data_IF_632514980497
#
_entry.id   IF_632514980497
#
_cell.length_a   1.000
_cell.length_b   1.000
_cell.length_c   1.000
_cell.angle_alpha   90.00
_cell.angle_beta   90.00
_cell.angle_gamma   90.00
#
_symmetry.space_group_name_H-M   'P 1'
#
loop_
_entity.id
_entity.type
_entity.pdbx_description
1 polymer ?
#
# COMPACT_ATOMS: atom_id res chain seq x y z
N UNK A 1 -16.83 8.86 6.97
CA UNK A 1 -15.28 9.41 7.59
C UNK A 1 -14.10 8.54 6.85
N UNK A 2 -12.80 8.92 7.33
CA UNK A 2 -11.30 8.63 7.01
C UNK A 2 -10.48 9.00 8.14
N UNK A 3 -9.56 8.15 7.72
CA UNK A 3 -8.78 7.87 8.77
C UNK A 3 -6.99 7.51 8.06
N UNK A 4 -6.01 8.29 8.88
CA UNK A 4 -4.89 8.08 8.56
C UNK A 4 -3.86 6.83 9.59
N UNK A 5 -3.09 6.31 9.81
CA UNK A 5 -2.44 5.92 10.78
C UNK A 5 -0.42 5.58 10.16
N UNK A 6 0.38 5.98 10.56
CA UNK A 6 1.64 6.05 10.27
C UNK A 6 2.26 4.80 11.38
N UNK A 7 2.92 3.47 10.60
CA UNK A 7 3.37 2.78 11.38
C UNK A 7 5.47 3.07 11.16
N UNK A 8 6.00 1.82 11.87
CA UNK A 8 7.18 2.01 11.90
C UNK A 8 7.71 0.80 10.69
N UNK A 9 7.08 0.11 10.74
CA UNK A 9 7.73 -1.02 9.77
C UNK A 9 6.18 -1.50 8.82
N UNK A 10 6.49 -2.33 7.69
CA UNK A 10 5.45 -2.67 7.17
C UNK A 10 4.81 -3.21 7.41
N UNK A 11 5.09 -4.49 8.20
CA UNK A 11 4.73 -5.72 8.41
C UNK A 11 3.48 -5.32 10.02
N UNK A 12 3.87 -4.32 10.59
CA UNK A 12 2.96 -3.91 11.55
C UNK A 12 1.66 -2.81 10.68
N UNK A 13 1.99 -2.26 9.53
CA UNK A 13 0.44 -1.82 8.71
C UNK A 13 0.08 -3.01 8.55
N UNK A 14 0.32 -4.09 7.54
CA UNK A 14 -0.52 -4.81 6.68
C UNK A 14 -0.99 -5.87 7.80
N UNK A 15 -0.31 -6.43 9.09
CA UNK A 15 -0.80 -7.03 9.88
C UNK A 15 -2.53 -5.90 10.87
N UNK A 16 -1.99 -5.21 10.93
CA UNK A 16 -3.31 -4.00 11.83
C UNK A 16 -4.52 -4.37 10.00
N UNK A 17 -3.99 -4.06 8.99
CA UNK A 17 -5.22 -3.82 7.98
C UNK A 17 -5.92 -5.64 8.07
N UNK A 18 -5.07 -6.64 8.26
CA UNK A 18 -5.57 -8.22 8.46
C UNK A 18 -6.28 -8.20 10.00
N UNK A 19 -6.09 -7.87 10.88
CA UNK A 19 -6.74 -8.09 12.23
C UNK A 19 -7.76 -6.77 11.76
N UNK A 20 -7.63 -6.04 11.60
CA UNK A 20 -9.69 -4.97 11.24
C UNK A 20 -10.33 -5.76 10.54
N UNK A 21 -9.91 -6.17 9.69
CA UNK A 21 -10.76 -7.21 9.13
C UNK A 21 -11.43 -8.59 10.33
N UNK A 22 -10.07 -8.99 10.36
CA UNK A 22 -10.58 -10.40 11.33
C UNK A 22 -11.86 -9.95 11.86
N UNK A 23 -11.50 -8.68 12.56
CA UNK A 23 -12.18 -8.52 13.79
C UNK A 23 -14.02 -7.79 12.76
N UNK A 24 -13.81 -8.47 11.85
CA UNK A 24 -15.51 -8.04 11.16
C UNK A 24 -15.51 -6.32 11.21
N UNK A 25 -15.12 -5.10 11.56
CA UNK A 25 -15.17 -4.24 11.46
C UNK A 25 -15.79 -3.76 9.93
N UNK A 26 -16.86 -3.17 10.08
CA UNK A 26 -17.61 -2.60 8.97
C UNK A 26 -16.92 -1.43 8.24
N UNK A 27 -15.81 -2.02 7.91
CA UNK A 27 -14.40 -0.51 6.87
C UNK A 27 -15.35 -0.92 5.68
N UNK A 28 -15.29 -0.08 4.85
CA UNK A 28 -15.78 0.66 3.23
C UNK A 28 -14.00 0.03 2.65
N UNK A 29 -12.79 0.99 2.64
CA UNK A 29 -11.82 0.27 2.62
C UNK A 29 -10.39 0.81 3.22
N UNK A 30 -9.64 -0.15 3.31
CA UNK A 30 -7.92 -0.21 3.49
C UNK A 30 -7.47 -0.30 2.78
N UNK A 31 -6.26 1.11 2.29
CA UNK A 31 -5.45 1.28 1.67
C UNK A 31 -4.02 1.50 2.34
N UNK A 32 -3.22 0.68 1.51
CA UNK A 32 -1.57 1.14 2.33
C UNK A 32 -0.84 1.52 1.02
N UNK A 33 0.25 2.74 1.44
CA UNK A 33 1.22 2.79 1.26
C UNK A 33 2.81 2.63 1.73
N UNK A 34 3.31 1.87 1.17
CA UNK A 34 5.25 1.26 2.14
C UNK A 34 5.94 2.61 2.10
N UNK A 35 6.87 2.96 2.91
CA UNK A 35 7.82 4.02 2.87
C UNK A 35 7.94 4.71 1.71
N UNK A 36 8.33 3.28 0.53
CA UNK A 36 9.31 3.95 -0.96
C UNK A 36 7.99 4.99 -1.18
N UNK A 37 6.72 4.68 -1.52
CA UNK A 37 5.79 5.11 -2.07
C UNK A 37 5.24 6.56 -1.34
N UNK A 38 5.51 5.99 -0.34
CA UNK A 38 5.31 7.73 0.76
C UNK A 38 6.05 8.63 0.58
N UNK A 39 7.67 8.31 0.54
CA UNK A 39 8.77 9.38 0.25
C UNK A 39 8.79 9.83 -1.06
N UNK A 40 7.87 8.91 -2.37
CA UNK A 40 7.66 9.82 -3.40
C UNK A 40 6.68 10.27 -4.13
N UNK A 41 5.27 9.68 -2.88
CA UNK A 41 3.96 10.66 -2.94
C UNK A 41 4.33 11.93 -2.40
N UNK A 42 5.18 12.47 -1.06
CA UNK A 42 5.68 13.74 -0.53
C UNK A 42 5.88 14.27 -1.49
N UNK A 43 7.23 13.76 -2.05
CA UNK A 43 7.88 14.55 -2.96
C UNK A 43 7.03 14.99 -4.14
N UNK A 44 6.21 14.37 -4.41
CA UNK A 44 5.58 14.72 -6.13
C UNK A 44 4.50 15.74 -5.70
N UNK A 45 3.49 15.16 -5.17
CA UNK A 45 2.47 16.26 -4.36
C UNK A 45 2.83 17.25 -3.18
N UNK A 46 4.20 17.89 -3.18
CA UNK A 46 4.60 18.89 -2.18
C UNK A 46 3.84 18.59 -0.63
N UNK A 47 3.60 17.49 -0.12
CA UNK A 47 3.02 16.90 1.21
C UNK A 47 3.55 17.88 2.54
N UNK A 48 3.50 18.36 3.11
CA UNK A 48 4.01 19.18 4.31
C UNK A 48 3.19 18.46 5.42
N UNK A 49 4.28 18.14 6.71
CA UNK A 49 3.88 17.37 7.68
C UNK A 49 3.55 16.07 8.11
N UNK A 50 3.72 15.55 6.81
CA UNK A 50 3.83 14.08 6.20
C UNK A 50 4.51 13.02 6.12
N UNK A 51 4.70 12.00 7.28
CA UNK A 51 6.02 11.09 7.92
C UNK A 51 6.23 10.32 6.06
N UNK A 52 7.58 10.13 6.13
CA UNK A 52 7.55 8.82 4.72
C UNK A 52 7.81 7.41 5.69
N UNK A 53 6.67 6.91 6.14
CA UNK A 53 7.11 5.74 6.49
C UNK A 53 5.52 4.68 6.06
N UNK A 54 5.19 3.67 6.07
CA UNK A 54 4.56 2.87 6.20
C UNK A 54 3.00 3.10 6.47
N UNK A 55 1.87 3.27 5.65
CA UNK A 55 0.50 4.37 6.12
C UNK A 55 -0.06 3.52 5.38
N UNK A 56 -1.73 3.39 6.67
CA UNK A 56 -2.61 3.28 6.40
C UNK A 56 -3.78 4.24 6.12
N UNK A 57 -4.59 4.23 5.41
CA UNK A 57 -5.91 5.08 4.92
C UNK A 57 -6.99 4.27 5.03
N UNK A 58 -7.46 4.32 6.10
CA UNK A 58 -9.09 3.86 6.44
C UNK A 58 -10.23 4.82 5.95
N UNK A 59 -11.52 4.20 4.92
CA UNK A 59 -13.17 4.35 4.91
C UNK A 59 -13.93 3.76 5.64
N UNK A 60 -14.82 4.64 6.16
CA UNK A 60 -15.80 4.12 7.06
C UNK A 60 -16.81 5.22 6.35
N UNK A 61 -18.04 3.95 6.00
CA UNK A 61 -19.07 4.09 5.73
C UNK A 61 -19.99 3.89 6.40
N UNK A 62 -21.28 4.37 7.26
CA UNK A 62 -22.09 4.53 8.01
C UNK A 62 -22.76 5.61 8.56
N UNK A 63 -23.79 5.39 9.81
CA UNK A 63 -23.90 6.49 10.42
C UNK A 63 -22.73 7.26 11.68
N UNK A 64 -22.84 7.85 11.72
CA UNK A 64 -22.18 9.00 12.67
C UNK A 64 -21.73 8.35 13.86
N UNK A 65 -22.48 7.44 14.66
CA UNK A 65 -22.44 6.62 15.95
C UNK A 65 -21.40 5.53 15.42
N UNK A 66 -22.01 4.64 14.40
CA UNK A 66 -21.15 3.44 13.83
C UNK A 66 -19.77 3.74 13.75
N UNK A 67 -19.72 4.53 13.03
CA UNK A 67 -17.78 5.48 12.60
C UNK A 67 -17.46 5.47 13.38
N UNK A 68 -18.15 6.56 14.55
CA UNK A 68 -16.85 7.01 15.91
C UNK A 68 -16.97 5.55 16.48
N UNK A 69 -17.50 4.27 16.82
CA UNK A 69 -16.81 3.31 17.49
C UNK A 69 -16.45 2.38 16.30
N UNK A 70 -16.37 2.14 15.05
CA UNK A 70 -15.54 2.02 14.58
C UNK A 70 -13.91 2.02 14.42
N UNK A 71 -13.96 3.38 14.87
CA UNK A 71 -12.70 4.54 14.35
C UNK A 71 -12.05 4.10 15.88
N UNK A 72 -12.67 4.08 16.83
CA UNK A 72 -12.38 3.50 18.27
C UNK A 72 -11.53 2.85 18.06
N UNK A 73 -12.05 1.78 17.64
CA UNK A 73 -11.46 -0.03 17.53
C UNK A 73 -10.46 0.00 16.51
N UNK A 74 -10.12 0.41 15.19
CA UNK A 74 -9.45 0.63 14.54
C UNK A 74 -8.24 1.22 15.37
N UNK A 75 -8.24 2.52 16.24
CA UNK A 75 -7.24 2.71 16.28
C UNK A 75 -6.55 2.66 17.72
N UNK A 76 -7.27 1.45 18.65
CA UNK A 76 -6.43 0.63 19.67
C UNK A 76 -5.90 -0.72 18.80
N UNK A 77 -6.55 -1.18 17.60
CA UNK A 77 -5.82 -2.11 17.31
C UNK A 77 -4.85 -1.85 16.25
N UNK A 78 -4.75 -0.36 15.61
CA UNK A 78 -3.22 0.12 15.01
C UNK A 78 -2.30 0.57 16.24
N UNK A 79 -2.87 1.23 17.65
CA UNK A 79 -1.49 1.31 18.55
C UNK A 79 -1.34 -0.32 18.96
N UNK A 80 -1.59 -1.06 18.92
CA UNK A 80 -1.34 -2.59 19.09
C UNK A 80 -0.35 -2.78 18.63
N UNK A 81 -0.22 -2.31 17.44
CA UNK A 81 0.62 -3.01 16.24
C UNK A 81 1.69 -1.45 15.92
N UNK A 82 2.02 -0.71 17.26
CA UNK A 82 2.93 0.43 16.79
C UNK A 82 3.13 1.03 15.77
N UNK A 83 1.27 1.25 15.75
CA UNK A 83 0.61 2.82 14.71
C UNK A 83 0.84 4.03 15.86
N UNK A 84 1.58 4.83 15.13
CA UNK A 84 1.37 6.36 15.22
C UNK A 84 0.53 7.30 14.74
N UNK A 85 0.54 8.94 15.39
CA UNK A 85 -0.78 9.57 13.99
C UNK A 85 -1.10 9.22 14.15
N UNK A 86 -2.61 8.55 14.56
CA UNK A 86 -3.33 8.13 13.95
C UNK A 86 -4.79 9.42 13.85
N UNK A 87 -4.69 9.70 12.76
CA UNK A 87 -5.76 10.79 12.04
C UNK A 87 -6.95 10.61 11.10
N UNK A 88 -7.99 11.22 12.03
CA UNK A 88 -9.12 10.91 11.34
C UNK A 88 -10.05 12.64 10.30
N UNK A 89 -10.40 12.31 9.14
CA UNK A 89 -10.99 13.95 8.80
C UNK A 89 -12.24 14.01 9.40
N UNK A 90 -12.55 15.36 9.89
CA UNK A 90 -13.43 16.14 10.21
C UNK A 90 -14.23 16.49 8.87
N UNK A 91 -14.08 16.59 7.89
CA UNK A 91 -14.81 16.67 6.89
C UNK A 91 -14.25 16.62 5.35
N UNK A 92 -14.53 16.99 4.62
CA UNK A 92 -14.09 16.69 2.80
C UNK A 92 -12.56 17.09 2.88
N UNK A 93 -12.91 18.57 2.93
CA UNK A 93 -11.34 19.35 2.76
C UNK A 93 -10.44 18.47 3.55
N UNK A 94 -10.45 17.90 4.85
CA UNK A 94 -9.55 17.17 5.84
C UNK A 94 -9.09 15.72 4.99
N UNK A 95 -10.40 15.34 4.63
CA UNK A 95 -10.66 14.11 4.04
C UNK A 95 -9.09 13.64 3.00
N UNK A 96 -9.81 14.67 2.01
CA UNK A 96 -8.88 15.61 0.72
C UNK A 96 -7.47 15.20 0.98
N UNK A 97 -6.98 16.47 2.00
CA UNK A 97 -5.68 16.35 2.22
C UNK A 97 -4.74 14.91 2.61
N UNK A 98 -5.40 14.26 3.61
CA UNK A 98 -5.07 12.91 4.22
C UNK A 98 -5.20 11.83 2.68
N UNK A 99 -5.94 11.74 1.90
CA UNK A 99 -5.83 11.12 0.78
C UNK A 99 -4.97 11.76 -0.35
N UNK A 100 -4.66 12.71 -0.46
CA UNK A 100 -3.55 13.21 -1.63
C UNK A 100 -3.16 11.80 -2.11
N UNK A 101 -1.62 11.92 -0.89
CA UNK A 101 -1.17 11.03 -1.22
C UNK A 101 -1.09 9.72 -2.02
N UNK A 102 -2.35 9.18 -1.48
CA UNK A 102 -3.08 8.12 -2.35
C UNK A 102 -3.35 8.00 -3.30
N UNK A 103 -3.54 9.51 -3.93
CA UNK A 103 -4.27 9.57 -4.94
C UNK A 103 -3.02 9.32 -6.14
N UNK A 104 -2.39 10.30 -5.76
CA UNK A 104 -1.28 10.24 -6.75
C UNK A 104 0.37 9.70 -6.97
N UNK A 105 -0.31 7.60 -6.46
CA UNK A 105 0.48 7.05 -6.39
C UNK A 105 1.22 6.56 -7.65
N UNK A 106 0.22 6.51 -8.60
CA UNK A 106 1.01 5.84 -9.98
C UNK A 106 1.52 7.31 -10.82
N UNK A 107 0.97 8.64 -11.22
CA UNK A 107 2.05 9.89 -11.32
C UNK A 107 3.36 9.83 -10.55
N UNK A 108 3.45 9.51 -8.92
CA UNK A 108 4.73 9.89 -8.67
C UNK A 108 5.48 8.90 -9.31
N UNK A 109 5.09 7.66 -8.99
CA UNK A 109 6.12 6.46 -9.76
C UNK A 109 6.56 6.92 -10.87
N UNK A 110 5.76 7.09 -11.69
CA UNK A 110 5.78 7.23 -13.23
C UNK A 110 6.96 8.97 -13.25
N UNK A 111 6.74 9.93 -12.36
CA UNK A 111 7.80 10.93 -12.51
C UNK A 111 9.49 10.92 -12.32
N UNK A 112 9.21 9.29 -11.49
CA UNK A 112 10.56 9.25 -10.94
C UNK A 112 11.73 9.12 -12.15
N UNK A 113 11.36 8.84 -13.00
CA UNK A 113 12.52 8.65 -14.27
C UNK A 113 11.79 9.52 -15.49
N UNK A 114 12.64 10.00 -16.01
CA UNK A 114 12.49 10.77 -17.61
C UNK A 114 12.39 10.06 -18.69
N UNK A 115 10.51 10.13 -19.53
CA UNK A 115 10.70 9.09 -20.13
C UNK A 115 10.52 7.51 -19.88
N UNK A 116 10.95 7.33 -18.93
CA UNK A 116 10.43 6.08 -18.18
C UNK A 116 9.12 5.58 -17.84
N UNK A 117 9.18 4.55 -17.91
CA UNK A 117 7.82 3.67 -17.74
C UNK A 117 7.70 2.73 -16.39
N UNK A 118 6.06 1.94 -16.23
CA UNK A 118 6.15 1.41 -14.50
C UNK A 118 6.34 0.09 -14.50
N UNK A 119 6.40 -0.90 -14.58
CA UNK A 119 5.57 -2.00 -14.63
C UNK A 119 5.41 -2.08 -13.07
N UNK A 120 3.98 -2.54 -13.55
CA UNK A 120 2.90 -2.89 -12.29
C UNK A 120 2.89 -4.29 -12.04
N UNK A 121 2.75 -5.05 -11.06
CA UNK A 121 2.09 -6.22 -10.27
C UNK A 121 1.10 -6.06 -10.07
N UNK A 122 0.14 -7.51 -9.96
CA UNK A 122 -1.02 -7.48 -9.69
C UNK A 122 -1.80 -8.67 -8.79
N UNK A 123 -1.34 -8.56 -7.67
CA UNK A 123 -1.56 -9.63 -6.45
C UNK A 123 -2.35 -9.92 -6.02
N UNK A 124 -3.39 -11.26 -5.59
CA UNK A 124 -4.27 -10.60 -4.66
C UNK A 124 -4.42 -12.10 -3.95
N UNK A 125 -4.48 -12.12 -2.91
CA UNK A 125 -3.93 -13.19 -1.28
C UNK A 125 -5.56 -13.40 -0.86
N UNK A 126 -5.68 -14.96 -0.11
CA UNK A 126 -6.29 -14.37 1.13
C UNK A 126 -6.00 -13.99 2.25
N UNK A 127 -6.84 -12.96 2.37
CA UNK A 127 -6.14 -12.23 3.75
C UNK A 127 -5.53 -13.10 4.66
N UNK A 128 -5.31 -13.88 5.28
CA UNK A 128 -4.17 -14.27 5.95
C UNK A 128 -3.69 -14.61 5.82
N UNK A 129 -2.91 -14.10 4.30
CA UNK A 129 -1.70 -14.41 3.69
C UNK A 129 -0.57 -13.33 3.42
N UNK A 130 -1.78 -11.90 3.25
CA UNK A 130 -1.24 -10.59 2.48
C UNK A 130 0.16 -10.45 3.67
N UNK A 131 -0.02 -10.72 4.69
CA UNK A 131 1.77 -10.26 5.38
C UNK A 131 2.55 -10.96 5.06
N UNK A 132 2.41 -12.08 4.95
CA UNK A 132 3.34 -13.10 4.41
C UNK A 132 4.25 -12.46 2.87
N UNK A 133 3.27 -12.48 2.19
CA UNK A 133 3.66 -11.86 0.74
C UNK A 133 4.15 -10.83 0.61
N UNK A 134 3.72 -9.56 0.93
CA UNK A 134 4.07 -8.22 0.93
C UNK A 134 5.08 -8.24 1.72
N UNK A 135 5.28 -8.78 2.68
CA UNK A 135 6.97 -8.71 3.88
C UNK A 135 8.03 -9.21 2.75
N UNK A 136 7.57 -10.53 1.80
CA UNK A 136 8.20 -11.26 1.06
C UNK A 136 8.83 -10.44 -0.26
N UNK A 137 7.62 -9.88 -0.57
CA UNK A 137 7.95 -9.33 -1.68
C UNK A 137 8.90 -7.80 -1.51
N UNK A 138 8.56 -6.89 -0.46
CA UNK A 138 9.72 -6.04 0.00
C UNK A 138 11.39 -6.59 0.23
N UNK A 139 11.33 -7.91 0.87
CA UNK A 139 12.85 -7.83 1.19
C UNK A 139 13.71 -8.30 -0.02
N UNK A 140 12.58 -8.85 -1.37
CA UNK A 140 12.83 -9.60 -2.52
C UNK A 140 13.21 -8.73 -3.62
N UNK A 141 12.74 -7.41 -3.78
CA UNK A 141 13.10 -6.21 -4.17
C UNK A 141 13.69 -5.98 -3.66
N UNK A 142 14.36 -5.44 -2.31
CA UNK A 142 15.96 -5.21 -1.88
C UNK A 142 17.15 -6.07 -2.34
N UNK A 143 16.75 -7.25 -2.38
CA UNK A 143 18.04 -8.03 -3.21
C UNK A 143 18.19 -8.32 -4.49
N UNK A 144 16.97 -8.02 -5.23
CA UNK A 144 17.27 -7.03 -6.54
C UNK A 144 18.30 -5.81 -7.03
N UNK A 145 18.30 -5.20 -5.65
CA UNK A 145 18.46 -3.92 -5.69
C UNK A 145 17.66 -2.80 -6.45
N UNK A 146 16.25 -2.99 -6.54
CA UNK A 146 15.07 -2.60 -6.96
C UNK A 146 14.17 -1.67 -5.90
N UNK A 147 14.11 -0.47 -6.23
CA UNK A 147 13.14 0.41 -5.54
C UNK A 147 11.68 -0.40 -5.62
N UNK A 148 11.09 -0.50 -4.55
CA UNK A 148 9.94 -1.09 -4.73
C UNK A 148 8.42 -0.35 -4.03
N UNK A 149 8.00 0.87 -4.76
CA UNK A 149 7.01 1.50 -3.93
C UNK A 149 6.04 0.64 -4.21
N UNK A 150 4.98 0.41 -3.20
CA UNK A 150 3.94 -0.23 -2.89
C UNK A 150 3.08 0.08 -2.52
N UNK A 151 2.02 -0.15 -3.21
CA UNK A 151 0.45 0.19 -2.75
C UNK A 151 -0.31 -0.87 -3.11
N UNK A 152 -1.41 -1.22 -1.78
CA UNK A 152 -2.40 -2.03 -1.35
C UNK A 152 -3.49 -1.39 -1.36
N UNK A 153 -4.64 -2.63 -1.65
CA UNK A 153 -6.06 -2.39 -1.36
C UNK A 153 -6.07 -4.15 -0.29
N UNK A 154 -5.59 -3.62 0.72
CA UNK A 154 -5.30 -4.92 1.76
C UNK A 154 -6.74 -5.27 2.20
N UNK A 155 -8.28 -4.48 2.45
CA UNK A 155 -9.36 -4.78 2.30
C UNK A 155 -9.83 -5.77 1.56
N UNK A 156 -9.37 -5.73 0.30
CA UNK A 156 -9.52 -7.30 -0.88
C UNK A 156 -8.05 -8.37 -0.79
N UNK A 157 -7.18 -7.96 -0.24
CA UNK A 157 -6.10 -8.83 -0.11
C UNK A 157 -5.35 -8.88 -1.52
N UNK A 158 -5.31 -7.77 -1.88
CA UNK A 158 -4.51 -6.71 -3.15
C UNK A 158 -3.25 -6.06 -3.27
N UNK A 159 -2.61 -6.45 -3.72
CA UNK A 159 -1.07 -4.96 -3.39
C UNK A 159 -0.84 -5.26 -5.16
N UNK A 160 0.12 -4.03 -5.36
CA UNK A 160 0.63 -3.73 -6.48
C UNK A 160 2.05 -3.21 -6.18
N UNK A 161 3.32 -3.75 -6.68
CA UNK A 161 4.84 -3.24 -6.46
C UNK A 161 5.11 -2.58 -8.23
N UNK A 162 5.15 -1.03 -8.09
CA UNK A 162 5.05 -0.40 -9.17
C UNK A 162 7.16 -0.24 -9.29
N UNK A 163 7.07 -0.48 -10.29
CA UNK A 163 8.51 -0.75 -10.13
C UNK A 163 9.08 0.40 -11.72
N UNK A 164 9.34 1.57 -11.01
CA UNK A 164 9.90 2.20 -12.30
C UNK A 164 11.07 2.27 -13.01
N UNK A 165 11.16 2.21 -14.25
CA UNK A 165 12.13 1.37 -15.19
C UNK A 165 12.21 2.46 -16.20
N UNK A 166 13.98 2.64 -17.03
CA UNK A 166 14.39 3.28 -17.99
C UNK A 166 14.18 1.94 -18.71
N UNK A 167 13.14 2.21 -20.65
CA UNK A 167 13.12 1.33 -21.52
C UNK A 167 14.16 1.23 -22.30
N UNK A 168 15.26 2.21 -22.04
CA UNK A 168 16.43 1.71 -22.96
C UNK A 168 17.46 1.11 -22.06
N UNK A 169 17.72 1.05 -20.61
CA UNK A 169 18.36 -0.09 -19.88
C UNK A 169 17.76 -1.43 -19.88
N UNK A 170 18.15 -2.01 -20.59
CA UNK A 170 17.85 -3.49 -20.60
C UNK A 170 17.55 -4.50 -19.10
N UNK A 171 18.89 -4.48 -18.37
CA UNK A 171 19.51 -4.57 -17.51
C UNK A 171 18.25 -4.41 -16.46
N UNK A 172 17.92 -3.44 -15.87
CA UNK A 172 16.84 -2.86 -15.19
C UNK A 172 15.57 -3.57 -15.14
N UNK A 173 15.57 -4.08 -16.21
CA UNK A 173 14.09 -4.47 -17.23
C UNK A 173 14.08 -5.86 -16.65
N UNK A 174 15.03 -6.90 -16.77
CA UNK A 174 15.31 -8.38 -16.59
C UNK A 174 15.79 -8.45 -15.31
N UNK A 175 15.76 -7.75 -14.12
CA UNK A 175 15.40 -7.45 -13.06
C UNK A 175 14.39 -7.62 -12.86
N UNK A 176 13.70 -6.40 -12.91
CA UNK A 176 11.90 -6.25 -12.90
C UNK A 176 11.38 -7.78 -13.14
N UNK A 177 11.77 -8.29 -14.63
CA UNK A 177 11.19 -9.83 -14.52
C UNK A 177 11.35 -10.55 -13.88
N UNK A 178 12.56 -11.03 -13.15
CA UNK A 178 13.00 -12.30 -12.78
C UNK A 178 12.23 -11.94 -11.07
N UNK A 179 12.12 -10.69 -10.69
CA UNK A 179 11.74 -10.39 -9.40
C UNK A 179 10.34 -10.52 -9.40
N UNK A 180 9.09 -10.38 -10.77
CA UNK A 180 8.03 -10.67 -10.57
C UNK A 180 7.97 -12.09 -11.01
N UNK A 181 8.47 -13.06 -11.52
CA UNK A 181 8.88 -14.33 -11.70
C UNK A 181 8.58 -14.65 -10.41
N UNK A 182 9.83 -14.37 -9.60
CA UNK A 182 9.74 -15.43 -8.10
C UNK A 182 8.42 -14.79 -7.36
N UNK A 183 7.45 -13.41 -7.44
CA UNK A 183 6.59 -12.87 -6.71
C UNK A 183 5.32 -14.04 -7.53
N UNK A 184 5.63 -14.36 -8.80
CA UNK A 184 4.29 -15.31 -8.92
C UNK A 184 4.24 -16.36 -8.60
N UNK A 185 5.29 -17.05 -8.51
CA UNK A 185 5.62 -18.47 -7.63
C UNK A 185 5.03 -18.39 -6.14
N UNK A 186 5.62 -16.92 -5.46
CA UNK A 186 5.15 -16.95 -4.34
C UNK A 186 3.77 -17.12 -3.59
N UNK A 187 3.20 -15.68 -4.36
CA UNK A 187 2.05 -16.12 -4.65
C UNK A 187 0.80 -17.26 -4.88
N UNK A 188 1.25 -17.75 -6.31
CA UNK A 188 0.40 -19.01 -5.86
C UNK A 188 1.17 -19.59 -5.00
N UNK A 189 1.84 -20.29 -4.57
CA UNK A 189 2.61 -21.02 -3.22
C UNK A 189 1.46 -20.33 -1.86
N UNK A 190 1.07 -19.33 -1.96
CA UNK A 190 0.28 -18.90 -0.90
C UNK A 190 -1.39 -19.32 -1.42
N UNK A 191 -1.84 -19.78 -2.36
CA UNK A 191 -3.15 -19.71 -2.83
C UNK A 191 -3.90 -18.80 -3.15
N UNK A 192 -2.52 -17.59 -3.61
CA UNK A 192 -3.15 -16.53 -4.35
C UNK A 192 -3.42 -16.20 -5.61
N UNK A 193 -3.88 -15.17 -6.47
CA UNK A 193 -3.81 -15.20 -7.55
C UNK A 193 -2.72 -13.88 -8.50
N UNK A 194 -2.67 -13.98 -9.65
CA UNK A 194 -1.75 -13.10 -10.24
C UNK A 194 -2.35 -12.87 -11.40
N UNK A 195 -2.54 -11.23 -11.66
CA UNK A 195 -2.71 -10.58 -13.18
C UNK A 195 -1.33 -10.06 -13.40
N UNK A 196 -1.17 -9.63 -14.80
CA UNK A 196 -0.55 -8.70 -15.73
C UNK A 196 -1.16 -7.50 -15.83
N UNK A 197 -1.04 -6.56 -15.62
CA UNK A 197 -2.03 -5.45 -15.84
C UNK A 197 -1.84 -4.87 -16.76
N UNK A 198 -0.80 -5.02 -17.72
CA UNK A 198 -0.46 -4.45 -19.18
C UNK A 198 -0.46 -5.22 -20.54
N UNK A 199 -1.55 -6.22 -19.77
CA UNK A 199 -2.47 -7.31 -20.86
C UNK A 199 -4.06 -6.20 -21.12
N UNK A 200 -4.29 -5.44 -20.09
CA UNK A 200 -5.31 -5.01 -20.09
C UNK A 200 -5.75 -4.05 -20.21
N UNK A 201 -4.63 -2.62 -20.38
CA UNK A 201 -4.87 -1.15 -21.02
C UNK A 201 -3.96 -1.28 -22.40
#
# INVERSE_FOLDING_TARGET
>A
MSAVCHFKTLEDAVKTAQEVIQYGIPIARIEMLNKDQMEISIEYSKLKDVEATPTLFFEFHGSEISNKESIGVVEEISKNNNGSSFKWAKDLAERNKLWQARWDVYYSVKAQINNGRVYSTDVCLPISKITECVNFADAEAKKFGLRAPMVGHLGDGNFHVLLPYDPEKKETYQKIRKFSDILIEKTLELEGTITCLLYTS
#
